data_IF_379750630305
#
_entry.id   IF_379750630305
#
_cell.length_a   1.000
_cell.length_b   1.000
_cell.length_c   1.000
_cell.angle_alpha   90.00
_cell.angle_beta   90.00
_cell.angle_gamma   90.00
#
_symmetry.space_group_name_H-M   'P 1'
#
loop_
_entity.id
_entity.type
_entity.pdbx_description
1 polymer ?
#
# COMPACT_ATOMS: atom_id res chain seq x y z
N UNK A 1 -29.43 -7.12 -14.36
CA UNK A 1 -28.92 -6.26 -13.60
C UNK A 1 -27.17 -6.45 -13.41
N UNK A 2 -26.77 -5.77 -14.95
CA UNK A 2 -25.12 -6.38 -14.75
C UNK A 2 -24.26 -5.03 -14.91
N UNK A 3 -24.46 -4.59 -12.90
CA UNK A 3 -23.50 -3.56 -12.84
C UNK A 3 -22.22 -4.45 -12.36
N UNK A 4 -21.56 -4.57 -13.70
CA UNK A 4 -20.17 -4.57 -13.82
C UNK A 4 -19.33 -3.65 -13.03
N UNK A 5 -19.13 -3.10 -12.28
CA UNK A 5 -18.43 -2.25 -11.03
C UNK A 5 -17.52 -2.41 -12.28
N UNK A 6 -16.69 -1.62 -12.92
CA UNK A 6 -16.10 -1.01 -13.94
C UNK A 6 -14.93 -0.43 -13.26
N UNK A 7 -14.71 -0.89 -12.22
CA UNK A 7 -13.52 -0.18 -11.58
C UNK A 7 -12.07 -0.15 -12.06
N UNK A 8 -11.89 1.11 -12.60
CA UNK A 8 -10.54 1.03 -13.14
C UNK A 8 -9.59 0.67 -12.38
N UNK A 9 -8.60 -0.43 -12.69
CA UNK A 9 -7.56 0.05 -11.56
C UNK A 9 -6.27 0.48 -11.92
N UNK A 10 -6.08 1.54 -11.11
CA UNK A 10 -5.04 2.47 -11.26
C UNK A 10 -3.64 1.56 -11.82
N UNK A 11 -3.37 2.83 -12.40
CA UNK A 11 -1.64 2.23 -13.21
C UNK A 11 -0.71 2.59 -12.03
N UNK A 12 -0.78 3.03 -11.20
CA UNK A 12 -0.02 2.75 -10.14
C UNK A 12 0.05 1.61 -9.62
N UNK A 13 -1.20 0.82 -9.55
CA UNK A 13 -1.37 -0.37 -8.85
C UNK A 13 -1.29 -1.91 -9.57
N UNK A 14 -1.39 -1.66 -11.19
CA UNK A 14 -1.19 -2.69 -12.29
C UNK A 14 0.30 -2.58 -12.69
N UNK A 15 1.18 -1.52 -12.51
CA UNK A 15 2.59 -1.62 -12.59
C UNK A 15 3.32 -2.25 -11.62
N UNK A 16 2.94 -2.61 -10.33
CA UNK A 16 3.33 -3.37 -9.22
C UNK A 16 3.48 -5.24 -10.10
N UNK A 17 2.94 -5.11 -11.02
CA UNK A 17 2.72 -6.55 -11.10
C UNK A 17 3.08 -6.74 -12.68
N UNK A 18 3.52 -5.64 -13.24
CA UNK A 18 4.31 -5.47 -14.39
C UNK A 18 5.78 -5.83 -14.25
N UNK A 19 6.76 -7.08 -14.79
CA UNK A 19 7.88 -7.25 -15.01
C UNK A 19 8.69 -5.82 -15.76
N UNK A 20 9.64 -5.39 -15.05
CA UNK A 20 10.83 -4.85 -16.02
C UNK A 20 10.49 -4.61 -17.28
N UNK A 21 10.37 -4.44 -18.61
CA UNK A 21 10.27 -4.14 -19.64
C UNK A 21 9.66 -4.60 -20.24
N UNK A 22 8.39 -5.32 -19.38
CA UNK A 22 6.96 -5.71 -20.01
C UNK A 22 5.87 -4.71 -19.65
N UNK A 23 5.19 -4.51 -20.69
CA UNK A 23 3.83 -4.10 -20.87
C UNK A 23 2.39 -4.36 -20.25
N UNK A 24 2.72 -5.66 -20.01
CA UNK A 24 1.37 -6.51 -19.34
C UNK A 24 1.48 -7.27 -18.25
N UNK A 25 0.75 -7.34 -16.86
CA UNK A 25 0.90 -8.08 -16.12
C UNK A 25 1.29 -9.34 -16.50
N UNK A 26 1.78 -9.59 -15.25
CA UNK A 26 2.30 -11.62 -15.28
C UNK A 26 1.68 -12.22 -14.66
N UNK A 27 0.37 -12.18 -14.17
CA UNK A 27 -0.24 -12.43 -13.34
C UNK A 27 -2.34 -12.10 -14.40
N UNK A 28 -3.18 -13.16 -14.56
CA UNK A 28 -4.60 -12.68 -14.77
C UNK A 28 -4.83 -11.76 -14.25
N UNK A 29 -5.67 -11.17 -14.98
CA UNK A 29 -6.67 -9.44 -15.04
C UNK A 29 -7.49 -9.55 -13.48
N UNK A 30 -8.19 -10.96 -13.45
CA UNK A 30 -8.93 -11.60 -12.49
C UNK A 30 -8.28 -11.47 -11.16
N UNK A 31 -6.98 -11.91 -10.98
CA UNK A 31 -6.28 -11.89 -9.90
C UNK A 31 -5.87 -10.68 -9.50
N UNK A 32 -5.21 -9.49 -10.21
CA UNK A 32 -4.56 -8.58 -10.32
C UNK A 32 -5.91 -7.68 -9.79
N UNK A 33 -6.94 -7.74 -9.83
CA UNK A 33 -8.32 -7.13 -9.63
C UNK A 33 -8.39 -7.64 -8.30
N UNK A 34 -8.88 -8.95 -7.38
CA UNK A 34 -8.98 -9.35 -6.66
C UNK A 34 -7.78 -8.52 -5.21
N UNK A 35 -6.71 -8.58 -5.74
CA UNK A 35 -5.58 -8.26 -5.03
C UNK A 35 -5.47 -6.47 -5.01
N UNK A 36 -5.88 -5.75 -6.02
CA UNK A 36 -6.68 -4.37 -6.04
C UNK A 36 -7.60 -3.82 -4.79
N UNK A 37 -8.71 -4.52 -5.10
CA UNK A 37 -9.91 -4.47 -3.73
C UNK A 37 -8.98 -4.46 -2.45
N UNK A 38 -8.77 -5.75 -2.27
CA UNK A 38 -7.97 -6.12 -0.69
C UNK A 38 -7.11 -4.90 -0.47
N UNK A 39 -6.07 -4.22 -1.19
CA UNK A 39 -5.50 -2.98 -0.54
C UNK A 39 -6.45 -1.91 -0.72
N UNK A 40 -6.98 -1.65 -1.64
CA UNK A 40 -8.15 -0.27 -1.37
C UNK A 40 -8.42 -0.45 -0.39
N UNK A 41 -9.43 -1.74 0.47
CA UNK A 41 -10.31 -2.03 1.55
C UNK A 41 -9.09 -1.72 2.75
N UNK A 42 -8.09 -1.99 2.38
CA UNK A 42 -6.98 -2.32 3.76
C UNK A 42 -6.61 -0.62 4.35
N UNK A 43 -6.38 -0.09 2.71
CA UNK A 43 -5.93 1.76 2.48
C UNK A 43 -7.43 2.99 3.37
N UNK A 44 -8.11 2.78 2.54
CA UNK A 44 -9.54 2.71 3.08
C UNK A 44 -9.61 2.62 4.88
N UNK A 45 -9.21 1.19 4.90
CA UNK A 45 -9.83 1.33 6.79
C UNK A 45 -8.59 1.82 7.40
N UNK A 46 -7.05 1.78 6.95
CA UNK A 46 -6.19 2.53 7.43
C UNK A 46 -6.60 4.27 7.91
N UNK A 47 -7.23 4.71 7.26
CA UNK A 47 -6.90 6.06 7.42
C UNK A 47 -8.30 6.25 8.50
N UNK A 48 -8.77 5.31 8.30
CA UNK A 48 -9.62 5.55 10.27
C UNK A 48 -8.83 5.35 10.96
N UNK A 49 -7.62 4.12 10.72
CA UNK A 49 -6.94 3.88 12.50
C UNK A 49 -5.91 4.57 12.57
N UNK A 50 -5.11 5.49 10.88
CA UNK A 50 -4.36 6.39 11.15
C UNK A 50 -4.87 7.60 11.97
N UNK A 51 -6.31 8.26 11.84
CA UNK A 51 -6.16 9.61 12.09
C UNK A 51 -6.79 8.71 13.51
N UNK A 52 -7.00 7.64 14.30
CA UNK A 52 -7.24 7.50 15.67
C UNK A 52 -5.71 7.67 16.44
N UNK A 53 -5.12 6.68 15.84
CA UNK A 53 -3.56 6.85 16.35
C UNK A 53 -2.73 7.45 16.53
N UNK A 54 -2.54 8.87 15.83
CA UNK A 54 -2.11 9.76 15.75
C UNK A 54 -2.84 10.90 16.61
N UNK A 55 -4.66 10.94 17.36
CA UNK A 55 -5.05 11.33 18.06
C UNK A 55 -4.26 10.61 18.86
N UNK A 56 -4.36 9.95 19.51
CA UNK A 56 -4.61 9.05 20.66
C UNK A 56 -3.30 9.07 20.94
N UNK A 57 -2.20 8.57 20.22
CA UNK A 57 -0.58 8.37 20.49
C UNK A 57 -0.10 9.96 20.16
N UNK A 58 -0.60 11.21 19.83
CA UNK A 58 -0.18 12.81 19.81
C UNK A 58 1.10 12.55 18.65
N UNK A 59 1.11 11.59 17.75
CA UNK A 59 2.16 11.61 16.58
C UNK A 59 1.68 12.09 15.41
N UNK A 60 3.12 12.25 14.81
CA UNK A 60 2.81 12.78 13.08
C UNK A 60 1.87 11.70 12.12
N UNK A 61 1.82 12.58 10.90
CA UNK A 61 1.35 11.65 10.24
C UNK A 61 2.44 10.89 9.38
N UNK A 62 3.80 11.26 9.57
CA UNK A 62 4.89 10.54 9.24
C UNK A 62 5.09 9.42 10.16
N UNK A 63 4.83 9.34 11.18
CA UNK A 63 4.85 8.62 12.55
C UNK A 63 3.88 7.20 12.26
N UNK A 64 2.64 7.83 11.76
CA UNK A 64 1.24 6.66 11.28
C UNK A 64 1.25 6.07 10.36
N UNK A 65 2.12 6.70 9.22
CA UNK A 65 2.39 5.86 7.90
C UNK A 65 3.79 5.11 8.06
N UNK A 66 4.34 5.12 8.91
CA UNK A 66 5.91 4.44 9.24
C UNK A 66 5.41 3.50 10.57
N UNK A 67 4.49 3.10 11.13
CA UNK A 67 3.40 2.42 11.97
C UNK A 67 2.79 1.40 10.89
N UNK A 68 1.92 2.38 10.17
CA UNK A 68 0.91 1.65 9.53
C UNK A 68 1.84 0.70 8.32
N UNK A 69 2.68 1.14 7.93
CA UNK A 69 3.32 0.03 6.99
C UNK A 69 4.04 -0.80 7.74
N UNK A 70 5.05 -0.65 8.56
CA UNK A 70 5.60 -1.56 9.89
C UNK A 70 4.37 -2.98 9.85
N UNK A 71 2.94 -2.35 10.32
CA UNK A 71 1.61 -3.35 10.66
C UNK A 71 1.41 -4.46 9.50
N UNK A 72 1.63 -3.83 8.13
CA UNK A 72 1.06 -4.23 7.04
C UNK A 72 2.13 -5.17 6.25
N UNK A 73 3.69 -4.94 6.95
CA UNK A 73 5.13 -5.85 6.97
C UNK A 73 5.23 -6.96 8.19
N UNK A 74 4.17 -7.21 9.25
CA UNK A 74 4.33 -8.56 10.14
C UNK A 74 4.55 -9.32 9.52
N UNK A 75 4.37 -10.89 10.01
CA UNK A 75 4.84 -12.18 9.71
C UNK A 75 3.39 -12.57 9.68
N UNK A 76 2.39 -12.86 8.62
CA UNK A 76 0.92 -13.58 8.67
C UNK A 76 0.05 -12.68 7.96
N UNK A 77 0.67 -11.59 7.62
CA UNK A 77 -0.39 -10.67 6.45
C UNK A 77 0.13 -11.07 5.36
N UNK A 78 -1.15 -11.04 4.36
CA UNK A 78 -1.47 -11.53 2.90
C UNK A 78 -0.63 -10.45 1.56
N UNK A 79 0.16 -9.33 2.23
CA UNK A 79 0.43 -8.43 1.45
C UNK A 79 2.10 -8.87 0.98
N UNK A 80 2.20 -8.60 -0.33
CA UNK A 80 3.72 -8.65 -1.04
C UNK A 80 4.11 -7.12 -0.01
N UNK A 81 5.84 -6.77 -0.28
CA UNK A 81 6.30 -5.81 -0.17
C UNK A 81 5.37 -4.71 -1.20
N UNK A 82 5.51 -5.17 -2.17
CA UNK A 82 5.16 -3.89 -3.02
C UNK A 82 3.48 -3.73 -3.01
N UNK A 83 2.77 -4.57 -2.16
CA UNK A 83 1.50 -3.88 -2.21
C UNK A 83 1.49 -3.17 -0.80
N UNK A 84 2.21 -3.69 0.07
CA UNK A 84 2.66 -2.91 1.24
C UNK A 84 2.63 -1.83 1.17
N UNK A 85 3.63 -1.13 0.61
CA UNK A 85 4.22 -0.11 -0.61
C UNK A 85 3.16 0.75 -0.75
N UNK A 86 2.25 0.26 -1.53
CA UNK A 86 1.54 0.69 -2.64
C UNK A 86 0.07 1.38 -1.80
N UNK A 87 0.17 0.53 -0.64
CA UNK A 87 -1.33 0.59 0.42
C UNK A 87 -0.90 1.88 0.96
N UNK A 88 0.54 2.11 1.47
CA UNK A 88 1.15 3.27 2.62
C UNK A 88 1.13 4.33 1.68
N UNK A 89 1.32 4.25 0.47
CA UNK A 89 1.15 5.39 -0.89
C UNK A 89 0.01 6.04 -0.61
N UNK A 90 -0.75 5.35 -1.24
CA UNK A 90 -2.13 5.79 -1.35
C UNK A 90 -3.18 6.40 0.19
N UNK A 91 -2.22 5.53 1.65
CA UNK A 91 -2.83 6.34 2.37
C UNK A 91 -2.04 7.76 2.91
N UNK A 92 -1.13 8.20 2.14
CA UNK A 92 0.03 9.34 2.19
C UNK A 92 -1.14 10.31 1.80
N UNK A 93 -1.27 9.92 0.21
CA UNK A 93 -2.40 10.44 -0.53
C UNK A 93 -3.22 11.42 -0.18
N UNK A 94 -4.16 9.83 0.57
CA UNK A 94 -5.24 10.34 1.17
C UNK A 94 -5.29 11.66 2.37
N UNK A 95 -4.39 11.18 3.28
CA UNK A 95 -3.67 12.35 4.21
C UNK A 95 -3.54 13.42 3.70
N UNK A 96 -3.32 13.75 2.72
CA UNK A 96 -2.58 14.80 1.88
C UNK A 96 -1.15 14.64 2.16
N UNK A 97 -0.48 13.83 2.30
CA UNK A 97 1.58 14.02 2.69
C UNK A 97 1.58 13.76 1.58
N UNK A 98 3.43 14.65 1.88
CA UNK A 98 4.18 13.51 0.59
C UNK A 98 5.26 12.40 1.11
N UNK A 99 5.13 11.60 0.10
CA UNK A 99 5.39 9.89 0.47
C UNK A 99 6.68 10.18 0.19
N UNK A 100 7.55 11.02 0.32
CA UNK A 100 8.58 11.21 0.33
C UNK A 100 9.47 10.22 1.31
N UNK A 101 9.70 11.23 2.43
CA UNK A 101 9.85 10.64 3.85
C UNK A 101 9.71 8.89 4.17
N UNK A 102 8.10 9.13 3.97
CA UNK A 102 7.75 7.03 3.92
C UNK A 102 8.35 6.36 3.36
N UNK A 103 8.78 6.90 1.71
CA UNK A 103 9.91 5.76 1.02
C UNK A 103 11.12 5.92 1.24
N UNK A 104 12.19 7.20 1.76
CA UNK A 104 13.04 6.99 2.42
C UNK A 104 13.05 5.80 3.64
N UNK A 105 12.17 6.15 4.48
CA UNK A 105 11.47 4.99 5.57
C UNK A 105 11.91 3.93 4.91
N UNK A 106 10.57 3.23 3.91
CA UNK A 106 10.69 1.96 3.25
C UNK A 106 11.89 1.30 3.00
N UNK A 107 12.80 2.06 2.22
CA UNK A 107 13.76 1.58 1.45
C UNK A 107 15.05 1.25 2.48
N UNK A 108 15.24 2.00 3.82
CA UNK A 108 15.94 1.96 4.83
C UNK A 108 15.08 0.16 5.22
N UNK A 109 14.17 -0.05 5.77
CA UNK A 109 13.53 -1.39 5.65
C UNK A 109 13.72 -2.23 5.18
N UNK A 110 13.72 -1.91 3.79
CA UNK A 110 14.02 -2.78 2.70
C UNK A 110 15.40 -3.38 2.55
N UNK A 111 16.42 -2.59 3.11
CA UNK A 111 17.61 -2.95 3.30
C UNK A 111 17.99 -3.74 3.99
N UNK A 112 17.24 -3.43 5.72
CA UNK A 112 17.44 -4.12 6.45
C UNK A 112 16.92 -5.71 6.42
N UNK A 113 15.88 -6.01 5.99
CA UNK A 113 15.29 -7.09 5.55
C UNK A 113 16.28 -7.57 4.51
N UNK A 114 17.04 -7.36 3.56
CA UNK A 114 17.82 -8.23 2.88
C UNK A 114 18.86 -8.40 3.88
N UNK A 115 19.62 -7.85 4.33
CA UNK A 115 20.71 -8.43 5.60
C UNK A 115 20.56 -9.29 7.04
N UNK A 116 19.05 -9.74 7.11
CA UNK A 116 18.85 -10.39 8.30
C UNK A 116 18.59 -11.80 7.22
#
# INVERSE_FOLDING_TARGET
>A
MDETCQIDIPQSFTALYVRPGRNMPDRPWMEVYARYEQCEAIASMLQVTAAKMMHDLRITEQDVLERCYQGLRMQGQPFSKQEAIWIGRSLAEVLEQDDSAFMAFVDRQNAADCNA
#
